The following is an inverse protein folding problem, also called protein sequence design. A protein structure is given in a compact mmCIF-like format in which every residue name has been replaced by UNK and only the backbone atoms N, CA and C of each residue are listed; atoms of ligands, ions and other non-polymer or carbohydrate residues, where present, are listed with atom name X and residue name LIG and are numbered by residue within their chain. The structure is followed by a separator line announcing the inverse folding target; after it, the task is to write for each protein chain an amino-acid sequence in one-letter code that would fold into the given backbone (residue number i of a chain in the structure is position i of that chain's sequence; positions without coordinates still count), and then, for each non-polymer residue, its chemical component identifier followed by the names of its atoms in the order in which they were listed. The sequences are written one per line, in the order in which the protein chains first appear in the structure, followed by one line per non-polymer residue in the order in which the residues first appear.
data_IF_780977578146
#
_entry.id   IF_780977578146
#
_cell.length_a   1.000
_cell.length_b   1.000
_cell.length_c   1.000
_cell.angle_alpha   90.00
_cell.angle_beta   90.00
_cell.angle_gamma   90.00
#
_symmetry.space_group_name_H-M   'P 1'
#
loop_
_entity.id
_entity.type
_entity.pdbx_description
1 polymer ?
#
# COMPACT_ATOMS: atom_id res chain seq x y z
N UNK A 1 -12.46 6.00 2.28
CA UNK A 1 -12.59 5.10 2.29
C UNK A 1 -12.38 3.96 1.07
N UNK A 2 -11.88 2.96 1.35
CA UNK A 2 -11.46 1.75 0.17
C UNK A 2 -12.70 1.25 -0.63
N UNK A 3 -12.65 1.62 -1.62
CA UNK A 3 -13.44 0.84 -3.25
C UNK A 3 -12.81 0.09 -3.79
N UNK A 4 -13.60 -0.99 -4.37
CA UNK A 4 -12.92 -1.50 -6.15
C UNK A 4 -12.65 -0.89 -6.85
N UNK A 5 -11.80 -0.39 -7.87
CA UNK A 5 -11.28 0.12 -8.58
C UNK A 5 -12.53 0.31 -9.80
N UNK A 6 -12.82 1.76 -10.09
CA UNK A 6 -13.85 1.65 -11.44
C UNK A 6 -13.33 2.49 -12.37
N UNK A 7 -13.59 2.68 -13.71
CA UNK A 7 -13.08 3.40 -14.95
C UNK A 7 -13.44 4.42 -15.32
N UNK A 8 -14.45 5.03 -14.38
CA UNK A 8 -14.73 6.29 -14.29
C UNK A 8 -14.16 7.33 -13.66
N UNK A 9 -13.58 7.04 -12.51
CA UNK A 9 -12.19 7.37 -11.59
C UNK A 9 -11.22 7.83 -12.21
N UNK A 10 -10.55 7.67 -13.54
CA UNK A 10 -9.79 7.45 -14.31
C UNK A 10 -9.56 9.55 -14.74
N UNK A 11 -10.39 10.14 -15.02
CA UNK A 11 -10.15 11.58 -15.10
C UNK A 11 -9.80 12.10 -13.91
N UNK A 12 -10.65 11.62 -12.75
CA UNK A 12 -9.94 12.80 -11.53
C UNK A 12 -8.66 11.61 -10.59
N UNK A 13 -8.27 10.47 -11.43
CA UNK A 13 -7.22 10.42 -10.29
C UNK A 13 -6.08 10.27 -11.24
N UNK A 14 -6.48 10.81 -12.98
CA UNK A 14 -5.75 11.34 -13.76
C UNK A 14 -4.73 12.46 -13.42
N UNK A 15 -5.80 13.57 -13.20
CA UNK A 15 -5.24 15.11 -12.82
C UNK A 15 -4.21 14.85 -11.44
N UNK A 16 -4.58 14.11 -10.12
CA UNK A 16 -3.77 13.86 -9.35
C UNK A 16 -2.44 13.23 -9.45
N UNK A 17 -2.43 12.45 -10.39
CA UNK A 17 -1.30 11.34 -10.56
C UNK A 17 0.00 12.19 -11.48
N UNK A 18 -0.77 13.08 -12.34
CA UNK A 18 0.21 13.78 -12.96
C UNK A 18 0.97 15.09 -12.40
N UNK A 19 0.49 15.23 -11.44
CA UNK A 19 1.20 16.00 -10.43
C UNK A 19 2.81 15.47 -10.10
N UNK A 20 3.28 16.91 -10.06
CA UNK A 20 4.98 16.65 -9.78
C UNK A 20 5.71 15.48 -8.69
N UNK A 21 4.79 16.12 -7.71
CA UNK A 21 5.34 15.38 -6.44
C UNK A 21 4.41 13.87 -5.87
N UNK A 22 3.58 13.81 -7.19
CA UNK A 22 2.94 12.14 -7.24
C UNK A 22 3.95 11.30 -8.33
N UNK A 23 3.82 11.78 -9.56
CA UNK A 23 4.45 10.99 -10.77
C UNK A 23 5.59 10.80 -10.55
N UNK A 24 6.41 11.07 -9.62
CA UNK A 24 8.23 10.19 -9.58
C UNK A 24 7.91 8.90 -9.08
N UNK A 25 6.71 8.96 -8.08
CA UNK A 25 6.57 7.84 -7.07
C UNK A 25 5.41 6.62 -7.71
N UNK A 26 4.76 6.95 -8.48
CA UNK A 26 3.71 6.13 -8.48
C UNK A 26 4.48 4.67 -10.12
N UNK A 27 3.93 3.52 -9.41
CA UNK A 27 4.83 2.14 -10.44
C UNK A 27 4.13 2.58 -11.78
N UNK A 28 3.22 2.25 -12.22
CA UNK A 28 2.54 2.82 -13.57
C UNK A 28 2.48 4.12 -13.98
N UNK A 29 3.23 4.37 -14.85
CA UNK A 29 3.37 5.97 -14.63
C UNK A 29 2.42 5.86 -16.48
N UNK A 30 1.61 7.19 -16.56
CA UNK A 30 0.88 7.26 -17.36
C UNK A 30 0.97 8.98 -17.62
N UNK A 31 1.32 9.36 -19.00
CA UNK A 31 2.06 10.45 -19.54
C UNK A 31 0.26 11.22 -20.28
N UNK A 32 -0.76 10.49 -20.83
CA UNK A 32 -1.83 11.19 -20.99
C UNK A 32 -3.10 10.13 -20.35
N UNK A 33 -4.76 10.93 -20.16
CA UNK A 33 -5.49 10.47 -19.99
C UNK A 33 -5.41 9.02 -20.55
N UNK A 34 -5.29 8.66 -21.54
CA UNK A 34 -6.16 7.56 -22.25
C UNK A 34 -5.23 6.19 -21.60
N UNK A 35 -3.93 6.42 -21.85
CA UNK A 35 -2.66 5.75 -21.60
C UNK A 35 -3.73 5.26 -19.80
N UNK A 36 -3.62 6.38 -19.05
CA UNK A 36 -3.98 5.96 -17.94
C UNK A 36 -5.62 5.64 -17.87
N UNK A 37 -6.32 5.27 -18.35
CA UNK A 37 -7.33 4.58 -18.77
C UNK A 37 -7.11 2.76 -18.97
N UNK A 38 -6.33 2.85 -20.05
CA UNK A 38 -5.88 1.16 -20.55
C UNK A 38 -5.36 0.59 -19.28
N UNK A 39 -4.08 1.74 -18.70
CA UNK A 39 -3.64 1.08 -17.81
C UNK A 39 -4.41 0.42 -16.59
N UNK A 40 -5.50 1.09 -16.49
CA UNK A 40 -6.58 0.90 -15.16
C UNK A 40 -7.44 -0.29 -15.71
N UNK A 41 -7.60 -0.28 -17.46
CA UNK A 41 -8.52 -1.38 -17.26
C UNK A 41 -7.92 -2.78 -17.83
N UNK A 42 -6.94 -2.33 -17.82
CA UNK A 42 -5.34 -3.68 -17.07
C UNK A 42 -5.84 -4.32 -16.40
N UNK A 43 -5.33 -3.01 -15.04
CA UNK A 43 -5.42 -3.62 -13.67
C UNK A 43 -6.65 -4.30 -13.20
N UNK A 44 -7.90 -3.70 -13.13
CA UNK A 44 -9.19 -4.15 -13.22
C UNK A 44 -9.31 -5.61 -13.64
N UNK A 45 -8.69 -6.41 -14.82
CA UNK A 45 -8.84 -7.29 -15.84
C UNK A 45 -7.99 -8.49 -15.13
N UNK A 46 -6.95 -7.54 -14.21
CA UNK A 46 -5.23 -8.34 -13.68
C UNK A 46 -6.14 -9.16 -12.23
N UNK A 47 -7.20 -7.76 -11.76
CA UNK A 47 -7.28 -8.32 -10.55
C UNK A 47 -8.52 -9.57 -10.41
N UNK A 48 -9.41 -9.57 -11.38
CA UNK A 48 -10.31 -9.89 -11.75
C UNK A 48 -9.44 -11.65 -11.97
N UNK A 49 -8.32 -12.34 -12.26
CA UNK A 49 -7.58 -12.88 -12.72
C UNK A 49 -6.71 -13.38 -11.49
N UNK A 50 -6.76 -12.42 -10.29
CA UNK A 50 -6.20 -12.76 -8.69
C UNK A 50 -4.63 -12.30 -9.57
N UNK A 51 -4.56 -11.80 -10.22
CA UNK A 51 -3.03 -11.36 -10.53
C UNK A 51 -2.61 -10.23 -9.26
N UNK A 52 -3.48 -9.62 -9.06
CA UNK A 52 -3.38 -8.34 -8.03
C UNK A 52 -4.29 -8.53 -7.45
N UNK A 53 -4.40 -6.99 -6.24
CA UNK A 53 -5.34 -7.13 -5.24
C UNK A 53 -5.29 -5.32 -5.50
N UNK A 54 -6.26 -4.27 -5.80
CA UNK A 54 -6.63 -3.18 -6.71
C UNK A 54 -7.77 -2.35 -5.15
N UNK A 55 -7.34 -1.19 -5.37
CA UNK A 55 -8.11 -0.25 -3.91
C UNK A 55 -8.55 1.10 -5.01
N UNK A 56 -9.18 1.93 -5.24
CA UNK A 56 -9.20 3.48 -4.85
C UNK A 56 -9.50 3.75 -3.57
N UNK A 57 -8.57 4.77 -3.35
CA UNK A 57 -8.63 5.30 -1.94
C UNK A 57 -9.82 6.95 -2.16
N UNK A 58 -10.93 6.80 -1.50
CA UNK A 58 -11.94 7.85 -1.23
C UNK A 58 -10.97 8.58 -0.14
N UNK A 59 -11.65 10.07 -0.28
CA UNK A 59 -11.86 11.13 0.91
C UNK A 59 -13.35 11.16 1.87
N UNK A 60 -13.37 12.05 2.48
CA UNK A 60 -14.77 11.77 3.66
C UNK A 60 -16.12 12.19 2.78
N UNK A 61 -15.71 12.98 1.16
CA UNK A 61 -16.98 12.88 0.81
C UNK A 61 -16.87 12.09 -0.58
N UNK A 62 -16.29 10.54 -0.55
CA UNK A 62 -16.22 9.68 -1.24
C UNK A 62 -15.68 9.87 -2.94
N UNK A 63 -14.98 11.31 -2.95
CA UNK A 63 -14.18 11.29 -3.94
C UNK A 63 -13.14 9.91 -4.25
N UNK A 64 -12.61 10.07 -5.28
CA UNK A 64 -11.30 9.54 -5.60
C UNK A 64 -9.93 10.04 -5.22
N UNK A 65 -9.26 10.12 -4.47
CA UNK A 65 -7.40 10.73 -3.85
C UNK A 65 -6.64 9.79 -4.24
N UNK A 66 -6.65 8.40 -4.66
CA UNK A 66 -5.55 8.21 -5.10
C UNK A 66 -5.87 6.42 -4.84
N UNK A 67 -4.72 5.75 -4.83
CA UNK A 67 -4.55 3.66 -5.27
C UNK A 67 -3.89 3.03 -4.44
N UNK A 68 -4.37 2.01 -3.75
CA UNK A 68 -4.04 0.88 -2.61
C UNK A 68 -3.89 -0.40 -3.90
N UNK A 69 -2.35 -0.93 -3.59
CA UNK A 69 -2.30 -1.92 -4.51
C UNK A 69 -1.98 -3.18 -3.78
N UNK A 70 -2.23 -4.30 -4.20
CA UNK A 70 -1.15 -5.55 -4.16
C UNK A 70 -0.52 -6.03 -5.33
N UNK A 71 0.64 -5.78 -5.85
CA UNK A 71 0.95 -6.27 -6.82
C UNK A 71 2.19 -7.68 -6.54
N UNK A 72 2.42 -8.31 -8.09
CA UNK A 72 3.38 -8.94 -8.03
C UNK A 72 3.52 -10.60 -7.10
N UNK A 73 2.07 -10.73 -7.05
CA UNK A 73 1.66 -11.90 -5.73
C UNK A 73 2.27 -13.44 -6.75
N UNK A 74 2.48 -13.95 -5.87
CA UNK A 74 3.69 -14.62 -5.67
C UNK A 74 2.95 -16.08 -4.59
N UNK A 75 2.13 -16.93 -4.67
CA UNK A 75 1.40 -17.91 -3.47
C UNK A 75 0.92 -16.70 -3.00
N UNK A 76 0.97 -16.50 -1.40
CA UNK A 76 0.84 -15.87 0.07
C UNK A 76 1.16 -14.60 0.04
N UNK A 77 1.74 -13.82 -0.84
CA UNK A 77 2.84 -12.74 -1.16
C UNK A 77 3.15 -11.82 -1.94
N UNK A 78 3.25 -10.60 -1.90
CA UNK A 78 2.99 -9.43 -2.63
C UNK A 78 3.73 -8.27 -1.85
N UNK A 79 3.89 -7.11 -3.20
CA UNK A 79 4.33 -6.01 -3.06
C UNK A 79 3.54 -4.84 -2.90
N UNK A 80 3.72 -4.22 -1.89
CA UNK A 80 2.57 -2.66 -1.82
C UNK A 80 2.85 -1.56 -2.64
N UNK A 81 1.88 -1.06 -3.29
CA UNK A 81 2.04 0.05 -4.09
C UNK A 81 1.07 1.10 -3.56
N UNK A 82 1.35 2.20 -2.64
CA UNK A 82 0.11 3.14 -2.45
C UNK A 82 0.83 4.68 -3.37
N UNK A 83 -0.24 5.38 -3.83
CA UNK A 83 0.09 6.45 -3.94
C UNK A 83 -1.52 7.38 -3.51
N UNK A 84 -1.15 8.72 -2.86
CA UNK A 84 -2.44 9.85 -2.89
C UNK A 84 -1.97 10.77 -3.57
N UNK A 85 -2.71 11.57 -4.51
CA UNK A 85 -2.89 12.99 -4.81
C UNK A 85 -2.27 14.17 -3.54
N UNK A 86 -1.48 15.00 -4.23
CA UNK A 86 -1.01 15.90 -3.47
C UNK A 86 -1.64 16.84 -2.39
N UNK A 87 -3.12 17.21 -2.55
CA UNK A 87 -4.06 18.08 -2.27
C UNK A 87 -4.10 17.09 -0.83
N UNK A 88 -4.05 15.77 -0.59
CA UNK A 88 -4.17 15.02 0.54
C UNK A 88 -3.36 14.62 1.27
N UNK A 89 -1.97 15.23 0.78
CA UNK A 89 -0.87 14.84 1.78
C UNK A 89 -0.94 15.62 3.37
N UNK A 90 -0.11 14.44 4.29
CA UNK A 90 -0.50 14.77 5.75
C UNK A 90 -1.84 14.57 6.20
N UNK A 91 -2.73 14.54 5.70
CA UNK A 91 -4.40 14.51 6.38
C UNK A 91 -4.51 12.80 6.90
N UNK A 92 -3.68 11.89 7.05
CA UNK A 92 -3.52 10.52 7.54
C UNK A 92 -4.64 9.54 6.24
N UNK A 93 -5.35 9.87 5.38
CA UNK A 93 -5.86 9.19 4.57
C UNK A 93 -4.88 7.12 4.51
N UNK A 94 -3.48 7.83 3.85
CA UNK A 94 -2.59 7.24 3.43
C UNK A 94 -2.30 5.81 4.71
N UNK A 95 -2.83 6.32 6.14
CA UNK A 95 -2.14 5.17 7.23
C UNK A 95 -3.95 4.36 6.89
N UNK A 96 -4.47 5.60 7.39
CA UNK A 96 -6.21 4.52 7.07
C UNK A 96 -6.34 3.54 6.07
N UNK A 97 -6.14 4.11 5.09
CA UNK A 97 -5.82 3.28 3.97
C UNK A 97 -5.30 1.87 3.45
N UNK A 98 -3.81 2.04 4.39
CA UNK A 98 -3.43 0.61 4.98
C UNK A 98 -3.75 -0.04 5.97
N UNK A 99 -4.44 0.33 6.66
CA UNK A 99 -4.71 -0.12 7.78
C UNK A 99 -5.98 -1.16 7.37
N UNK A 100 -7.15 -0.43 6.33
CA UNK A 100 -7.72 -1.31 5.99
C UNK A 100 -8.14 -2.30 4.96
N UNK A 101 -6.42 -1.73 4.22
CA UNK A 101 -6.15 -3.11 3.63
C UNK A 101 -5.54 -4.04 3.68
N UNK A 102 -4.98 -3.64 4.89
CA UNK A 102 -4.46 -5.01 5.30
C UNK A 102 -5.11 -5.64 6.20
N UNK A 103 -5.94 -5.34 6.83
CA UNK A 103 -7.06 -6.47 6.97
C UNK A 103 -7.82 -6.84 5.95
N UNK A 104 -7.72 -6.26 5.02
CA UNK A 104 -8.71 -7.12 3.47
C UNK A 104 -7.80 -8.59 3.00
N UNK A 105 -6.49 -7.76 3.06
CA UNK A 105 -5.43 -8.63 2.42
C UNK A 105 -5.47 -9.87 3.36
N UNK A 106 -5.16 -9.96 4.62
CA UNK A 106 -4.62 -10.87 5.41
C UNK A 106 -6.08 -11.85 5.60
N UNK A 107 -7.44 -11.44 5.96
CA UNK A 107 -8.71 -12.05 6.59
C UNK A 107 -9.67 -12.34 5.26
N UNK A 108 -9.07 -11.43 3.96
CA UNK A 108 -9.87 -12.14 3.39
C UNK A 108 -9.31 -12.69 1.67
N UNK A 109 -8.05 -12.41 1.37
CA UNK A 109 -7.50 -12.81 0.27
C UNK A 109 -6.28 -13.68 0.98
N UNK A 110 -6.47 -13.61 2.01
CA UNK A 110 -5.34 -15.04 3.24
C UNK A 110 -3.87 -14.67 2.51
N UNK A 111 -3.40 -13.40 2.10
CA UNK A 111 -2.09 -13.21 1.83
C UNK A 111 -1.13 -13.29 3.47
N UNK A 112 -0.29 -13.96 3.32
CA UNK A 112 0.31 -13.92 4.47
C UNK A 112 1.61 -12.99 4.95
N UNK A 113 2.39 -12.31 3.81
CA UNK A 113 3.43 -11.41 3.79
C UNK A 113 2.73 -10.37 2.92
N UNK A 114 3.24 -8.70 3.10
CA UNK A 114 2.89 -7.82 2.22
C UNK A 114 4.29 -7.16 2.19
N UNK A 115 5.40 -6.80 1.39
CA UNK A 115 6.45 -6.52 1.19
C UNK A 115 6.44 -5.12 0.46
N UNK A 116 7.62 -4.19 0.79
CA UNK A 116 7.76 -2.57 0.46
C UNK A 116 8.93 -2.53 -0.10
N UNK A 117 9.41 -2.24 -0.95
CA UNK A 117 10.69 -1.87 -1.19
C UNK A 117 10.75 -0.46 -1.10
N UNK A 118 11.60 0.28 -0.42
CA UNK A 118 11.86 1.60 0.09
C UNK A 118 13.52 2.00 -0.55
N UNK A 119 13.45 2.71 -1.36
CA UNK A 119 15.05 3.45 -1.72
C UNK A 119 16.06 3.73 -0.22
N UNK A 120 17.05 3.21 -0.28
CA UNK A 120 18.00 3.77 0.25
C UNK A 120 17.89 5.12 0.88
N UNK A 121 17.72 5.88 -0.19
CA UNK A 121 18.12 7.36 -0.47
C UNK A 121 17.10 8.43 0.01
N UNK A 122 15.72 7.60 0.12
CA UNK A 122 14.53 8.20 0.33
C UNK A 122 14.09 8.21 1.49
N UNK A 123 14.69 9.08 2.20
CA UNK A 123 14.60 9.14 3.67
C UNK A 123 12.96 9.56 4.27
N UNK A 124 12.35 9.99 3.28
CA UNK A 124 10.57 10.33 3.47
C UNK A 124 10.12 9.05 3.74
N UNK A 125 10.34 8.28 3.23
CA UNK A 125 9.73 6.96 2.22
C UNK A 125 10.26 5.77 3.91
N UNK A 126 11.39 5.80 4.28
CA UNK A 126 12.05 5.47 5.47
C UNK A 126 11.27 5.44 6.47
N UNK A 127 11.03 6.76 6.94
CA UNK A 127 10.58 7.20 8.18
C UNK A 127 8.89 6.76 8.09
N UNK A 128 8.98 7.12 7.19
CA UNK A 128 6.96 6.63 6.77
C UNK A 128 6.92 5.02 7.38
N UNK A 129 7.61 4.24 6.64
CA UNK A 129 7.48 2.57 6.92
C UNK A 129 8.10 2.46 8.45
N UNK A 130 8.79 2.80 8.85
CA UNK A 130 9.51 2.68 10.21
C UNK A 130 8.39 3.26 11.47
N UNK A 131 7.54 4.06 10.91
CA UNK A 131 6.27 4.26 11.69
C UNK A 131 5.27 3.35 11.81
N UNK A 132 5.42 2.44 10.73
CA UNK A 132 3.88 1.13 11.04
C UNK A 132 4.58 0.21 12.38
N UNK A 133 4.03 -0.16 12.80
CA UNK A 133 4.46 -0.50 14.79
C UNK A 133 4.72 -2.67 13.91
N UNK A 134 4.35 -2.83 13.45
CA UNK A 134 4.51 -4.31 13.13
C UNK A 134 5.24 -4.36 11.70
N UNK A 135 5.58 -3.75 11.08
CA UNK A 135 6.87 -3.83 10.26
C UNK A 135 8.45 -4.51 10.59
N UNK A 136 8.88 -5.77 9.58
CA UNK A 136 10.15 -6.20 10.22
C UNK A 136 10.89 -5.49 8.89
N UNK A 137 12.56 -5.22 8.87
CA UNK A 137 13.34 -5.46 7.92
C UNK A 137 13.27 -6.56 7.58
N UNK A 138 12.98 -7.13 6.26
CA UNK A 138 12.94 -7.84 5.16
C UNK A 138 14.54 -8.53 4.41
N UNK A 139 15.24 -7.70 5.07
CA UNK A 139 16.64 -7.97 3.93
C UNK A 139 17.57 -9.17 4.31
N UNK A 140 16.85 -10.01 5.46
CA UNK A 140 17.95 -11.20 6.01
C UNK A 140 16.82 -12.30 6.08
N UNK A 141 15.40 -12.14 5.81
CA UNK A 141 14.84 -12.57 7.02
C UNK A 141 13.88 -13.62 5.06
N UNK A 142 13.61 -12.22 3.85
CA UNK A 142 13.50 -13.04 2.68
C UNK A 142 14.73 -12.82 1.55
N UNK A 143 15.88 -13.33 1.84
CA UNK A 143 17.02 -12.75 0.67
C UNK A 143 16.64 -13.13 -0.44
N UNK A 144 16.35 -13.94 -0.54
CA UNK A 144 15.45 -13.87 -2.27
C UNK A 144 14.82 -13.05 -3.17
N UNK A 145 14.17 -12.25 -1.90
CA UNK A 145 12.91 -11.13 -2.31
C UNK A 145 14.22 -10.05 -2.21
N UNK A 146 14.89 -10.08 -1.23
CA UNK A 146 15.85 -8.63 -1.45
C UNK A 146 16.87 -8.46 -2.72
N UNK A 147 17.53 -9.97 -2.49
CA UNK A 147 18.10 -9.78 -3.90
C UNK A 147 17.65 -9.48 -5.18
N UNK A 148 16.03 -10.07 -5.64
CA UNK A 148 15.82 -9.76 -6.38
C UNK A 148 15.26 -8.16 -6.77
N UNK A 149 14.88 -7.63 -5.81
CA UNK A 149 14.70 -5.93 -6.15
C UNK A 149 15.64 -5.38 -6.38
N UNK A 150 17.20 -6.20 -6.08
CA UNK A 150 18.52 -5.03 -6.04
C UNK A 150 19.55 -6.32 -7.01
N UNK A 151 18.82 -6.39 -8.16
CA UNK A 151 19.51 -6.74 -9.14
C UNK A 151 20.72 -5.92 -9.76
N UNK A 152 20.48 -4.31 -9.71
CA UNK A 152 20.91 -3.25 -9.98
C UNK A 152 22.33 -2.74 -9.21
N UNK A 153 22.09 -3.47 -7.77
CA UNK A 153 22.78 -2.79 -6.99
C UNK A 153 22.24 -2.57 -6.03
N UNK A 154 22.88 -2.26 -5.03
CA UNK A 154 22.42 -2.22 -3.40
C UNK A 154 21.46 -0.87 -3.21
N UNK A 155 20.54 -0.60 -3.55
CA UNK A 155 19.43 0.47 -4.00
C UNK A 155 18.28 0.57 -2.94
N UNK A 156 17.77 -0.89 -2.46
CA UNK A 156 16.33 -0.52 -1.55
C UNK A 156 16.63 -1.43 -0.67
N UNK A 157 16.17 -1.04 0.67
CA UNK A 157 15.76 -2.17 1.46
C UNK A 157 14.37 -2.37 1.16
N UNK A 158 14.12 -3.77 1.67
CA UNK A 158 13.10 -4.84 1.95
C UNK A 158 12.14 -4.76 3.44
N UNK A 159 11.31 -4.06 3.35
CA UNK A 159 10.53 -4.36 4.45
C UNK A 159 9.32 -5.35 4.63
N UNK A 160 8.78 -6.17 5.24
CA UNK A 160 7.87 -6.96 5.81
C UNK A 160 6.69 -6.52 6.27
N UNK A 161 6.15 -6.99 6.48
CA UNK A 161 4.76 -6.78 7.26
C UNK A 161 3.51 -8.27 7.34
N UNK A 162 3.91 -9.19 7.75
CA UNK A 162 3.43 -10.34 7.94
C UNK A 162 2.17 -10.09 8.96
N UNK A 163 0.81 -11.11 8.30
CA UNK A 163 -0.35 -11.76 8.87
C UNK A 163 0.05 -11.74 10.70
N UNK A 164 0.66 -12.41 10.97
CA UNK A 164 1.59 -12.84 12.44
C UNK A 164 1.95 -11.21 13.37
N UNK A 165 2.62 -10.51 12.67
CA UNK A 165 3.14 -9.32 13.41
C UNK A 165 1.58 -8.08 13.24
N UNK A 166 0.76 -8.31 12.14
CA UNK A 166 -0.02 -7.30 12.37
C UNK A 166 -1.23 -7.84 13.82
N UNK A 167 -1.67 -9.31 13.57
CA UNK A 167 -2.70 -9.66 14.74
C UNK A 167 -2.09 -9.61 15.92
N UNK A 168 -0.85 -9.71 15.91
CA UNK A 168 -0.34 -9.49 17.30
C UNK A 168 -0.53 -7.92 17.69
N UNK A 169 0.07 -7.22 17.19
CA UNK A 169 0.22 -5.75 17.57
C UNK A 169 -1.48 -5.43 17.38
N UNK A 170 -2.14 -5.40 16.83
CA UNK A 170 -3.58 -5.27 17.21
C UNK A 170 -4.62 -6.11 18.54
N UNK A 171 -4.05 -7.10 18.84
CA UNK A 171 -4.41 -7.76 19.99
C UNK A 171 -3.68 -6.64 21.48
N UNK A 172 -2.49 -6.85 21.18
CA UNK A 172 -1.98 -5.99 22.44
C UNK A 172 -2.31 -4.59 22.42
N UNK A 173 -2.66 -3.77 21.19
CA UNK A 173 -3.14 -2.24 21.43
C UNK A 173 -4.81 -2.69 21.94
N UNK A 174 -5.44 -3.63 21.97
CA UNK A 174 -6.66 -3.84 22.16
C UNK A 174 -6.58 -4.28 24.10
N UNK A 175 -5.67 -4.54 24.26
CA UNK A 175 -5.34 -5.07 25.70
C UNK A 175 -5.03 -3.71 26.45
N UNK A 176 -4.50 -3.41 25.94
CA UNK A 176 -3.67 -1.71 26.77
C UNK A 176 -4.91 -0.56 26.67
N UNK A 177 -6.08 -0.35 25.61
CA UNK A 177 -7.02 0.36 25.66
C UNK A 177 -7.92 -0.38 26.42
N UNK A 178 -8.01 -1.77 26.76
CA UNK A 178 -9.42 -1.87 27.60
C UNK A 178 -8.23 -1.51 29.28
N UNK A 179 -7.26 -2.01 29.50
CA UNK A 179 -6.53 -1.90 30.63
C UNK A 179 -6.76 -0.39 30.91
N UNK A 180 -6.71 0.11 29.98
CA UNK A 180 -7.04 2.00 30.17
C UNK A 180 -8.40 2.55 30.86
N UNK A 181 -9.62 1.87 30.39
CA UNK A 181 -10.79 1.96 30.24
C UNK A 181 -11.31 2.07 31.47
N UNK A 182 -10.54 0.17 32.33
CA UNK A 182 -10.84 0.07 33.62
C UNK A 182 -9.61 0.72 34.49
N UNK A 183 -8.42 1.66 34.20
CA UNK A 183 -8.00 2.06 35.36
C UNK A 183 -8.70 3.72 35.41
N UNK A 184 -9.43 4.35 34.61
CA UNK A 184 -10.65 5.56 34.81
C UNK A 184 -12.08 5.10 35.11
N UNK A 185 -12.41 3.93 35.26
CA UNK A 185 -13.74 3.89 35.96
C UNK A 185 -14.21 3.60 37.52
#
# INVERSE_FOLDING_TARGET
MLKTRELHEVPVLFELLSHPDVFPYVRHKAKTSDEFYFITKQTIEAEENGELISRTILDEYSQPIGTINLFDIQGNYGFLATWIGQPYFGKGYNKLAKELFFQELFFTYQIEAVFMKVRKTNTRSLKAVLKLPYVALGNTIYPNVYNAVNQQGDIYDLFVISKEHYVSYHQFAQAEAAASDEEVS
#
